data_IF_350001799081
#
_entry.id   IF_350001799081
#
_cell.length_a   1.000
_cell.length_b   1.000
_cell.length_c   1.000
_cell.angle_alpha   90.00
_cell.angle_beta   90.00
_cell.angle_gamma   90.00
#
_symmetry.space_group_name_H-M   'P 1'
#
loop_
_entity.id
_entity.type
_entity.pdbx_description
1 polymer ?
#
# COMPACT_ATOMS: atom_id res chain seq x y z
N UNK A 1 -11.08 -4.38 18.24
CA UNK A 1 -11.03 -3.20 17.16
C UNK A 1 -10.07 -3.25 16.10
N UNK A 2 -11.00 -2.99 15.18
CA UNK A 2 -10.59 -2.56 14.08
C UNK A 2 -9.17 -2.02 13.62
N UNK A 3 -7.72 -2.24 12.85
CA UNK A 3 -6.53 -1.15 13.34
C UNK A 3 -6.76 -0.03 12.83
N UNK A 4 -6.66 0.88 12.63
CA UNK A 4 -6.31 2.06 11.88
C UNK A 4 -5.26 1.88 10.61
N UNK A 5 -5.83 2.50 9.87
CA UNK A 5 -5.07 2.24 8.11
C UNK A 5 -3.87 3.12 8.33
N UNK A 6 -2.74 3.59 8.25
CA UNK A 6 -1.57 4.02 8.27
C UNK A 6 -1.64 4.54 6.64
N UNK A 7 -1.49 5.68 5.85
CA UNK A 7 -1.64 6.10 4.44
C UNK A 7 -0.24 6.74 4.09
N UNK A 8 0.43 6.96 4.95
CA UNK A 8 1.71 6.96 4.77
C UNK A 8 2.56 5.59 4.68
N UNK A 9 3.52 5.16 3.78
CA UNK A 9 4.85 4.29 3.91
C UNK A 9 5.89 4.62 5.33
N UNK A 10 5.97 3.45 5.95
CA UNK A 10 7.18 3.74 6.80
C UNK A 10 7.80 2.52 6.99
N UNK A 11 9.13 2.40 6.07
CA UNK A 11 9.55 1.14 5.49
C UNK A 11 10.94 0.73 6.74
N UNK A 12 11.01 1.21 7.59
CA UNK A 12 11.08 0.94 9.27
C UNK A 12 10.51 -0.19 9.60
N UNK A 13 9.18 -0.04 9.03
CA UNK A 13 8.05 -1.25 10.08
C UNK A 13 7.81 -2.38 8.89
N UNK A 14 8.34 -2.45 7.76
CA UNK A 14 8.07 -3.26 6.92
C UNK A 14 9.31 -4.72 6.60
N UNK A 15 8.69 -5.39 5.85
CA UNK A 15 10.07 -6.21 5.74
C UNK A 15 10.61 -6.16 4.00
N UNK A 16 10.42 -5.37 3.79
CA UNK A 16 10.96 -4.63 2.02
C UNK A 16 9.97 -5.22 1.12
N UNK A 17 8.15 -5.49 1.62
CA UNK A 17 7.66 -6.36 0.62
C UNK A 17 7.84 -5.19 -0.64
N UNK A 18 7.54 -4.22 -0.74
CA UNK A 18 7.64 -3.56 -2.12
C UNK A 18 8.50 -3.68 -3.02
N UNK A 19 9.78 -3.87 -2.47
CA UNK A 19 11.26 -3.89 -2.90
C UNK A 19 11.19 -5.97 -3.83
N UNK A 20 10.53 -6.13 -3.44
CA UNK A 20 10.26 -7.95 -3.53
C UNK A 20 9.24 -8.58 -4.45
N UNK A 21 8.24 -7.89 -4.03
CA UNK A 21 7.07 -7.98 -4.84
C UNK A 21 6.41 -8.16 -6.16
N UNK A 22 7.12 -7.40 -6.64
CA UNK A 22 6.70 -7.30 -8.30
C UNK A 22 8.01 -7.61 -9.00
N UNK A 23 7.75 -7.89 -10.15
CA UNK A 23 9.02 -8.37 -11.03
C UNK A 23 9.62 -7.04 -11.23
N UNK A 24 10.35 -6.53 -12.10
CA UNK A 24 10.72 -5.04 -12.43
C UNK A 24 12.07 -5.18 -13.94
N UNK A 25 12.23 -6.33 -14.32
CA UNK A 25 12.51 -6.72 -15.59
C UNK A 25 11.68 -5.86 -17.29
N UNK A 26 12.53 -5.11 -17.51
CA UNK A 26 11.81 -4.45 -19.05
C UNK A 26 10.81 -3.17 -17.91
N UNK A 27 10.99 -2.74 -16.94
CA UNK A 27 10.40 -1.67 -16.46
C UNK A 27 10.49 -0.25 -16.33
N UNK A 28 9.94 0.95 -17.04
CA UNK A 28 10.71 2.19 -16.82
C UNK A 28 11.10 2.84 -15.56
N UNK A 29 12.47 3.19 -15.19
CA UNK A 29 12.86 3.21 -14.06
C UNK A 29 13.06 2.48 -12.94
N UNK A 30 13.25 1.34 -13.44
CA UNK A 30 13.07 0.40 -12.15
C UNK A 30 14.84 -0.56 -12.57
N UNK A 31 15.53 -0.04 -12.69
CA UNK A 31 17.22 -0.83 -13.07
C UNK A 31 17.12 -2.37 -12.54
N UNK A 32 16.61 -2.70 -11.46
CA UNK A 32 16.96 -3.81 -11.07
C UNK A 32 16.15 -4.83 -12.27
N UNK A 33 16.97 -5.75 -13.21
CA UNK A 33 16.01 -6.61 -13.42
C UNK A 33 16.12 -8.16 -12.75
N UNK A 34 14.98 -8.44 -12.40
CA UNK A 34 14.51 -9.70 -10.75
C UNK A 34 13.01 -9.56 -11.13
N UNK A 35 12.73 -10.99 -10.63
CA UNK A 35 11.63 -11.83 -11.22
C UNK A 35 10.99 -11.54 -9.62
N UNK A 36 9.51 -11.60 -9.97
CA UNK A 36 8.58 -11.46 -8.68
C UNK A 36 8.82 -12.46 -7.43
N UNK A 37 9.11 -11.74 -6.02
CA UNK A 37 9.64 -12.39 -5.25
C UNK A 37 10.92 -12.34 -4.70
N UNK A 38 11.40 -12.21 -5.98
CA UNK A 38 13.14 -11.72 -5.86
C UNK A 38 13.75 -10.49 -5.40
N UNK A 39 14.24 -10.28 -4.10
CA UNK A 39 14.80 -9.20 -3.66
C UNK A 39 15.54 -8.18 -4.59
N UNK A 40 15.14 -6.84 -4.32
CA UNK A 40 15.91 -5.65 -5.19
C UNK A 40 17.30 -5.93 -4.93
N UNK A 41 18.85 -6.12 -5.67
CA UNK A 41 19.89 -6.00 -5.46
C UNK A 41 20.37 -4.89 -4.42
N UNK A 42 19.57 -3.89 -4.61
CA UNK A 42 20.17 -2.80 -3.89
C UNK A 42 19.37 -2.65 -2.35
N UNK A 43 19.05 -4.58 -1.80
CA UNK A 43 18.37 -4.03 -0.89
C UNK A 43 19.50 -4.31 0.25
N UNK A 44 19.73 -3.72 1.65
CA UNK A 44 20.28 -4.17 2.27
C UNK A 44 20.18 -5.51 3.61
N UNK A 45 20.95 -6.00 4.07
CA UNK A 45 19.98 -6.92 5.55
C UNK A 45 19.27 -6.21 6.18
N UNK A 46 19.06 -5.09 6.40
CA UNK A 46 18.28 -4.34 7.51
C UNK A 46 17.09 -4.31 6.86
N UNK A 47 17.30 -4.36 5.23
CA UNK A 47 15.89 -4.25 4.21
C UNK A 47 15.75 -2.95 4.36
N UNK A 48 16.60 -1.66 4.51
CA UNK A 48 16.31 -0.74 3.75
C UNK A 48 17.32 -0.56 2.05
N UNK A 49 16.70 0.58 1.99
CA UNK A 49 17.52 0.63 0.48
C UNK A 49 19.21 0.78 0.11
N UNK A 50 20.26 0.57 0.05
CA UNK A 50 21.38 0.90 0.43
C UNK A 50 21.64 1.93 -0.97
N UNK A 51 21.07 2.72 -1.38
CA UNK A 51 20.93 3.75 -2.49
C UNK A 51 20.21 4.41 -2.30
N UNK A 52 19.13 4.91 -1.57
CA UNK A 52 17.86 5.69 -1.31
C UNK A 52 18.06 7.17 -1.54
N UNK A 53 19.14 7.78 -1.35
CA UNK A 53 19.52 9.23 -1.57
C UNK A 53 19.93 9.05 -3.02
N UNK A 54 20.36 7.83 -3.73
CA UNK A 54 20.91 8.03 -5.17
C UNK A 54 20.20 7.47 -5.77
N UNK A 55 19.11 6.89 -5.77
CA UNK A 55 17.86 6.07 -6.72
C UNK A 55 17.93 6.58 -8.03
N UNK A 56 17.79 8.14 -8.10
CA UNK A 56 17.32 8.62 -9.51
C UNK A 56 18.57 8.36 -10.28
N UNK A 57 20.16 8.82 -10.01
CA UNK A 57 21.31 8.57 -11.00
C UNK A 57 21.96 7.28 -10.97
N UNK A 58 21.02 6.18 -10.40
CA UNK A 58 21.13 5.00 -10.05
C UNK A 58 20.05 4.10 -11.18
N UNK A 59 19.10 4.84 -11.91
CA UNK A 59 18.30 4.42 -12.66
C UNK A 59 16.93 4.07 -12.07
N UNK A 60 16.91 4.21 -10.90
CA UNK A 60 15.51 3.68 -9.65
C UNK A 60 14.77 4.78 -9.57
N UNK A 61 14.33 5.85 -10.60
CA UNK A 61 13.71 6.88 -10.51
C UNK A 61 12.28 6.24 -10.41
N UNK A 62 11.70 5.25 -10.62
CA UNK A 62 10.65 4.02 -10.59
C UNK A 62 10.10 3.99 -9.41
N UNK A 63 11.20 3.81 -8.41
CA UNK A 63 10.90 3.58 -7.14
C UNK A 63 10.99 4.51 -6.22
N UNK A 64 11.34 5.92 -6.58
CA UNK A 64 10.92 6.76 -6.14
C UNK A 64 9.67 8.12 -6.32
N UNK A 65 8.96 7.18 -7.17
CA UNK A 65 7.42 7.63 -7.68
C UNK A 65 6.68 6.93 -7.25
N UNK A 66 7.17 5.79 -6.80
CA UNK A 66 6.10 4.24 -6.32
C UNK A 66 6.15 4.64 -4.77
N UNK A 67 4.66 4.28 -4.11
CA UNK A 67 4.12 4.74 -3.09
C UNK A 67 3.23 3.49 -2.57
N UNK A 68 3.40 2.92 -1.53
CA UNK A 68 2.47 1.58 -0.83
C UNK A 68 1.40 2.28 -0.15
N UNK A 69 1.26 3.28 0.57
CA UNK A 69 0.51 4.26 1.53
C UNK A 69 -0.18 3.52 2.74
N UNK A 70 1.21 3.09 3.12
CA UNK A 70 1.17 2.09 4.53
C UNK A 70 0.78 0.56 4.07
N UNK A 71 0.67 0.12 3.14
CA UNK A 71 0.29 -1.88 2.84
C UNK A 71 1.38 -2.34 3.40
N UNK A 72 3.26 -2.05 3.04
CA UNK A 72 3.71 -2.81 3.61
C UNK A 72 3.85 -3.10 4.84
N UNK A 73 3.91 -1.60 5.71
CA UNK A 73 4.15 -1.83 7.25
C UNK A 73 2.82 -2.76 7.81
N UNK A 74 1.71 -2.34 7.42
CA UNK A 74 0.30 -2.84 8.00
C UNK A 74 0.32 -4.45 7.36
N UNK A 75 0.74 -5.41 6.69
CA UNK A 75 1.07 -6.52 6.69
C UNK A 75 2.11 -6.77 7.55
N UNK A 76 3.17 -6.32 7.75
CA UNK A 76 4.00 -6.89 8.46
C UNK A 76 3.98 -6.83 9.82
N UNK A 77 3.31 -5.55 10.53
CA UNK A 77 3.07 -5.52 12.21
C UNK A 77 1.76 -5.94 12.56
N UNK A 78 0.64 -6.10 11.37
CA UNK A 78 -0.59 -6.19 11.86
C UNK A 78 -1.10 -7.67 11.55
N UNK A 79 -0.85 -8.54 10.48
CA UNK A 79 -1.27 -9.82 10.10
C UNK A 79 -0.07 -10.93 10.46
N UNK A 80 1.20 -10.48 10.69
CA UNK A 80 2.33 -11.17 10.88
C UNK A 80 3.24 -10.92 11.94
N UNK A 81 2.46 -10.18 12.63
CA UNK A 81 3.10 -9.56 13.99
C UNK A 81 4.19 -9.50 13.92
N UNK A 82 4.44 -8.56 13.05
CA UNK A 82 6.25 -8.11 13.33
C UNK A 82 6.96 -8.80 12.71
N UNK A 83 7.10 -10.15 12.09
CA UNK A 83 7.65 -11.16 11.82
C UNK A 83 8.33 -11.04 10.20
N UNK A 84 10.09 -11.17 10.37
CA UNK A 84 10.13 -10.90 9.33
C UNK A 84 10.83 -12.44 8.12
N UNK A 85 10.19 -12.07 6.69
CA UNK A 85 10.31 -13.35 5.63
C UNK A 85 12.24 -13.66 6.03
N UNK A 86 13.09 -12.89 6.13
CA UNK A 86 14.16 -12.53 6.23
C UNK A 86 14.70 -14.04 7.44
N UNK A 87 14.43 -13.70 8.60
CA UNK A 87 14.49 -14.65 9.31
C UNK A 87 13.83 -16.37 9.56
N UNK A 88 12.23 -16.01 8.68
CA UNK A 88 11.49 -17.19 8.17
C UNK A 88 11.43 -17.21 7.01
N UNK A 89 11.98 -17.96 6.09
CA UNK A 89 11.89 -18.24 4.37
C UNK A 89 10.91 -18.58 4.26
N UNK A 90 9.96 -19.33 4.76
CA UNK A 90 8.59 -19.87 4.83
C UNK A 90 7.40 -18.71 4.98
N UNK A 91 7.81 -17.88 5.78
CA UNK A 91 6.94 -16.05 5.63
C UNK A 91 6.53 -15.91 4.09
N UNK A 92 8.16 -15.43 3.47
CA UNK A 92 8.28 -14.68 2.14
C UNK A 92 7.08 -15.01 1.53
N UNK A 93 6.70 -16.31 0.75
CA UNK A 93 5.42 -15.62 -0.44
C UNK A 93 3.93 -15.80 0.55
N UNK A 94 3.51 -15.95 1.87
CA UNK A 94 2.31 -15.33 2.58
C UNK A 94 2.39 -13.85 2.39
N UNK A 95 3.59 -13.32 2.85
CA UNK A 95 3.79 -12.17 3.16
C UNK A 95 3.69 -11.45 1.73
N UNK A 96 4.12 -11.58 0.33
CA UNK A 96 4.13 -11.57 -0.72
C UNK A 96 2.32 -11.37 -1.45
N UNK A 97 1.86 -12.25 -1.06
CA UNK A 97 0.52 -12.21 -1.15
C UNK A 97 -0.29 -11.44 -0.63
N UNK A 98 -0.45 -11.20 0.98
CA UNK A 98 -0.96 -10.35 1.67
C UNK A 98 -0.91 -9.06 1.39
N UNK A 99 0.63 -8.98 1.03
CA UNK A 99 1.05 -7.47 0.37
C UNK A 99 0.50 -7.09 -0.73
N UNK A 100 0.25 -8.04 -1.74
CA UNK A 100 -0.40 -7.66 -3.23
C UNK A 100 -1.95 -7.28 -3.22
N UNK A 101 -2.54 -7.84 -2.28
CA UNK A 101 -4.01 -8.12 -1.58
C UNK A 101 -4.51 -6.80 -1.00
N UNK A 102 -3.06 -6.39 0.11
CA UNK A 102 -3.44 -5.14 0.88
C UNK A 102 -3.65 -3.97 0.48
N UNK A 103 -2.37 -4.02 -1.11
CA UNK A 103 -2.00 -2.55 -2.11
C UNK A 103 -3.12 -1.87 -2.35
N UNK A 104 -4.50 -2.53 -3.05
CA UNK A 104 -5.66 -1.87 -3.09
C UNK A 104 -6.73 -1.32 -2.15
N UNK A 105 -6.38 -2.25 -1.12
CA UNK A 105 -7.51 -1.49 0.40
C UNK A 105 -6.22 -0.58 1.14
N UNK A 106 -5.19 0.21 1.08
CA UNK A 106 -3.91 1.32 1.28
C UNK A 106 -4.15 2.33 0.15
N UNK A 107 -4.41 1.65 -1.34
CA UNK A 107 -4.57 2.88 -1.92
C UNK A 107 -6.26 3.28 -1.97
N UNK A 108 -7.13 2.46 -2.03
CA UNK A 108 -8.61 3.27 -0.96
C UNK A 108 -8.56 3.91 0.35
N UNK A 109 -8.01 3.51 0.95
CA UNK A 109 -7.76 4.13 2.26
C UNK A 109 -7.31 5.65 2.07
N UNK A 110 -6.04 5.95 1.10
CA UNK A 110 -4.99 7.07 0.87
C UNK A 110 -6.61 8.15 0.05
N UNK A 111 -7.11 7.35 -0.84
CA UNK A 111 -8.21 8.04 -1.27
C UNK A 111 -9.43 8.50 -0.55
N UNK A 112 -9.63 7.76 0.50
CA UNK A 112 -10.87 7.91 1.42
C UNK A 112 -10.25 9.18 2.32
N UNK A 113 -8.86 9.32 2.83
CA UNK A 113 -8.14 10.55 3.72
C UNK A 113 -8.57 11.94 2.54
N UNK A 114 -7.76 11.67 1.34
CA UNK A 114 -7.84 12.89 0.57
C UNK A 114 -9.29 13.47 0.35
N UNK A 115 -10.20 12.65 0.08
CA UNK A 115 -11.96 12.99 -0.19
C UNK A 115 -12.26 13.45 1.02
N UNK A 116 -11.82 13.48 2.07
CA UNK A 116 -12.18 13.59 3.51
C UNK A 116 -11.71 15.25 3.56
N UNK A 117 -10.48 14.96 3.47
CA UNK A 117 -9.71 16.80 3.50
C UNK A 117 -10.28 17.67 1.97
N UNK A 118 -10.86 17.16 1.76
CA UNK A 118 -11.01 18.02 0.12
C UNK A 118 -12.91 18.73 1.16
N UNK A 119 -12.74 18.76 2.18
CA UNK A 119 -14.29 19.67 2.98
C UNK A 119 -15.65 18.73 2.25
N UNK A 120 -15.51 17.48 1.92
CA UNK A 120 -17.06 17.25 1.18
C UNK A 120 -18.11 17.73 1.77
N UNK A 121 -19.31 17.52 1.38
CA UNK A 121 -20.76 17.99 2.39
C UNK A 121 -21.12 16.59 3.20
N UNK A 122 -21.63 17.12 4.13
CA UNK A 122 -22.39 16.39 5.37
C UNK A 122 -22.39 14.69 5.15
N UNK A 123 -22.81 14.57 3.88
CA UNK A 123 -23.81 13.31 3.60
C UNK A 123 -23.06 12.14 2.62
N UNK A 124 -21.69 12.71 2.37
CA UNK A 124 -20.52 12.53 1.92
C UNK A 124 -19.55 12.10 2.80
N UNK A 125 -19.66 12.94 3.58
CA UNK A 125 -18.45 12.59 4.96
C UNK A 125 -19.23 11.10 5.63
N UNK A 126 -20.08 10.46 5.66
CA UNK A 126 -20.84 9.61 6.42
C UNK A 126 -20.53 8.30 5.39
N UNK A 127 -20.65 8.39 3.96
CA UNK A 127 -20.55 7.21 3.46
C UNK A 127 -18.80 7.51 3.14
N UNK A 128 -18.19 8.47 3.26
CA UNK A 128 -16.55 8.12 3.16
C UNK A 128 -15.93 7.55 4.48
N UNK A 129 -16.66 7.70 6.05
CA UNK A 129 -16.86 7.13 6.68
C UNK A 129 -16.88 5.83 6.88
N UNK A 130 -18.24 5.24 5.97
CA UNK A 130 -18.61 4.08 6.33
C UNK A 130 -17.51 2.95 5.12
N UNK A 131 -17.16 3.89 4.46
CA UNK A 131 -16.19 3.18 3.53
C UNK A 131 -14.66 2.99 4.47
N UNK A 132 -14.36 3.97 4.83
CA UNK A 132 -13.24 3.76 5.91
C UNK A 132 -13.32 2.91 6.94
N UNK A 133 -14.38 2.77 7.55
CA UNK A 133 -15.10 1.30 8.19
C UNK A 133 -14.81 0.03 7.85
N UNK A 134 -15.46 -0.19 6.57
CA UNK A 134 -15.34 -1.32 5.36
C UNK A 134 -14.09 -1.49 5.28
N UNK A 135 -12.90 -0.82 4.95
CA UNK A 135 -11.49 -0.81 4.33
C UNK A 135 -10.63 -1.94 5.87
N UNK A 136 -11.17 -0.74 7.22
CA UNK A 136 -10.26 -1.31 8.20
C UNK A 136 -10.97 -2.88 8.49
N UNK A 137 -11.98 -2.69 8.36
CA UNK A 137 -12.29 -4.82 8.15
C UNK A 137 -12.03 -5.30 7.16
N UNK A 138 -12.21 -5.23 6.03
CA UNK A 138 -10.71 -5.59 5.40
C UNK A 138 -9.79 -6.53 5.44
N UNK A 139 -9.15 -5.16 5.95
CA UNK A 139 -7.78 -5.52 6.46
C UNK A 139 -7.16 -5.98 7.50
N UNK A 140 -8.26 -6.67 8.06
CA UNK A 140 -8.09 -7.00 9.91
C UNK A 140 -7.25 -8.39 10.11
N UNK A 141 -7.25 -9.20 8.91
CA UNK A 141 -7.18 -10.77 8.58
C UNK A 141 -6.29 -10.96 7.26
N UNK A 142 -5.53 -11.82 6.94
CA UNK A 142 -4.89 -12.69 5.82
C UNK A 142 -6.36 -13.30 5.24
N UNK A 143 -6.99 -13.15 5.62
CA UNK A 143 -9.00 -14.10 4.79
C UNK A 143 -9.29 -12.47 3.99
N UNK A 144 -9.64 -11.77 5.36
CA UNK A 144 -10.22 -10.51 5.08
C UNK A 144 -9.84 -9.38 3.57
N UNK A 145 -8.53 -10.07 3.86
CA UNK A 145 -8.00 -8.90 2.88
C UNK A 145 -7.50 -9.15 1.39
N UNK A 146 -8.06 -10.41 1.07
CA UNK A 146 -8.46 -11.03 -0.15
C UNK A 146 -9.80 -10.74 -0.65
N UNK A 147 -10.72 -10.29 -0.24
CA UNK A 147 -11.94 -10.35 -0.71
C UNK A 147 -12.09 -9.48 -1.17
N UNK A 148 -12.26 -9.51 -2.75
CA UNK A 148 -11.70 -8.61 -3.86
C UNK A 148 -13.45 -8.17 -4.17
N UNK A 149 -14.55 -8.84 -3.73
CA UNK A 149 -15.83 -8.59 -3.73
C UNK A 149 -16.06 -6.82 -2.77
N UNK A 150 -15.44 -6.53 -1.52
CA UNK A 150 -15.84 -5.81 -0.61
C UNK A 150 -14.71 -4.77 -1.15
N UNK A 151 -13.86 -5.20 -1.45
CA UNK A 151 -12.27 -4.45 -2.12
C UNK A 151 -13.49 -3.67 -3.67
N UNK A 152 -14.20 -4.24 -4.26
CA UNK A 152 -14.45 -3.58 -5.85
C UNK A 152 -15.58 -2.60 -5.35
N UNK A 153 -16.64 -3.17 -4.04
CA UNK A 153 -17.34 -1.97 -3.42
C UNK A 153 -16.84 -0.75 -2.94
N UNK A 154 -15.58 -1.11 -1.70
CA UNK A 154 -15.24 0.00 -1.79
C UNK A 154 -14.65 1.13 -3.00
N UNK A 155 -14.15 0.98 -3.65
CA UNK A 155 -13.55 1.46 -5.39
C UNK A 155 -14.76 1.87 -5.56
N UNK A 156 -16.28 1.49 -5.59
CA UNK A 156 -17.21 1.97 -6.54
C UNK A 156 -17.85 3.16 -5.67
N UNK A 157 -17.67 2.69 -4.63
CA UNK A 157 -18.13 3.91 -3.21
C UNK A 157 -17.61 4.94 -3.68
N UNK A 158 -16.09 4.70 -3.69
CA UNK A 158 -15.15 5.90 -3.51
C UNK A 158 -14.87 6.91 -5.31
N UNK A 159 -15.32 5.84 -6.34
CA UNK A 159 -15.63 6.55 -7.82
C UNK A 159 -16.83 7.48 -7.47
N UNK A 160 -17.79 6.69 -7.11
CA UNK A 160 -19.14 7.70 -7.05
C UNK A 160 -18.91 8.92 -5.60
N UNK A 161 -17.97 8.93 -5.17
CA UNK A 161 -17.90 9.97 -4.34
C UNK A 161 -17.25 11.02 -5.11
N UNK A 162 -16.06 10.64 -6.10
CA UNK A 162 -15.34 11.49 -6.64
C UNK A 162 -15.34 11.96 -7.57
N UNK A 163 -16.56 12.02 -8.33
CA UNK A 163 -17.53 11.89 -9.07
C UNK A 163 -18.19 12.88 -8.72
N UNK A 164 -18.33 13.42 -7.20
CA UNK A 164 -19.57 14.34 -6.60
C UNK A 164 -18.85 15.87 -6.24
N UNK A 165 -17.38 15.38 -6.08
CA UNK A 165 -16.52 16.48 -5.64
C UNK A 165 -16.13 17.40 -6.30
N UNK A 166 -15.98 18.66 -6.64
CA UNK A 166 -15.39 19.56 -6.65
C UNK A 166 -13.73 19.63 -7.40
N UNK A 167 -13.10 19.40 -8.43
CA UNK A 167 -12.00 19.60 -8.89
C UNK A 167 -10.80 20.49 -8.05
N UNK A 168 -11.74 21.39 -8.15
CA UNK A 168 -10.82 22.96 -7.51
C UNK A 168 -10.97 22.34 -5.95
N UNK A 169 -11.42 21.77 -5.32
CA UNK A 169 -10.92 21.31 -3.54
C UNK A 169 -10.11 20.33 -4.06
N UNK A 170 -9.99 19.39 -4.44
CA UNK A 170 -8.93 18.05 -4.92
C UNK A 170 -7.56 18.90 -5.20
N UNK A 171 -7.49 19.74 -5.43
CA UNK A 171 -6.24 20.31 -6.13
C UNK A 171 -5.21 21.75 -4.60
N UNK A 172 -5.94 21.63 -3.77
CA UNK A 172 -5.58 22.21 -2.58
C UNK A 172 -4.95 21.92 -1.49
N UNK A 173 -4.90 19.96 -1.26
CA UNK A 173 -4.43 18.84 -0.49
C UNK A 173 -3.46 18.48 -1.09
#
# INVERSE_FOLDING_TARGET
MAPVLETRSDCSRCAALCCIAYPSQDMPGFSAAKAAGEPCPKLGKDGLCTIYEDRVEQGFAGCTRYECFGAGQHVVQQLFGGRDWREDRALLRPMIEAFLAMRPVSDLAYLAEKAMEAAPQDGLKEDLRQVGRELREIAGSLHTVRDSGRIARCERALRSIYASLDPAHLRKS
#
